data_IF_337516109347
#
_entry.id   IF_337516109347
#
_cell.length_a   1.000
_cell.length_b   1.000
_cell.length_c   1.000
_cell.angle_alpha   90.00
_cell.angle_beta   90.00
_cell.angle_gamma   90.00
#
_symmetry.space_group_name_H-M   'P 1'
#
loop_
_entity.id
_entity.type
_entity.pdbx_description
1 polymer ?
#
# COMPACT_ATOMS: atom_id res chain seq x y z
N UNK A 1 12.45 10.15 -21.29
CA UNK A 1 11.40 9.92 -21.06
C UNK A 1 10.20 9.69 -21.87
N UNK A 2 9.97 8.36 -21.43
CA UNK A 2 8.41 7.51 -21.63
C UNK A 2 7.20 8.40 -20.71
N UNK A 3 6.88 9.25 -22.06
CA UNK A 3 5.53 10.01 -21.66
C UNK A 3 4.10 9.22 -22.25
N UNK A 4 3.88 8.27 -21.59
CA UNK A 4 2.30 7.82 -22.45
C UNK A 4 1.44 8.65 -21.66
N UNK A 5 1.49 10.08 -21.92
CA UNK A 5 -0.09 11.24 -21.69
C UNK A 5 -0.68 11.14 -22.55
N UNK A 6 -2.22 10.88 -22.48
CA UNK A 6 -3.40 11.20 -23.04
C UNK A 6 -3.70 9.70 -23.52
N UNK A 7 -3.71 8.61 -23.55
CA UNK A 7 -4.32 6.98 -23.93
C UNK A 7 -5.73 6.83 -23.27
N UNK A 8 -6.89 7.61 -23.72
CA UNK A 8 -8.28 6.80 -23.56
C UNK A 8 -8.11 5.78 -23.79
N UNK A 9 -7.34 4.79 -23.06
CA UNK A 9 -7.43 2.93 -23.83
C UNK A 9 -7.32 2.03 -22.81
N UNK A 10 -7.63 0.85 -23.12
CA UNK A 10 -7.28 -0.02 -22.52
C UNK A 10 -6.30 -1.19 -22.89
N UNK A 11 -5.31 -1.49 -22.29
CA UNK A 11 -4.41 -2.26 -22.86
C UNK A 11 -4.03 -3.43 -22.30
N UNK A 12 -3.95 -4.29 -22.87
CA UNK A 12 -4.22 -6.15 -22.42
C UNK A 12 -2.32 -6.22 -22.54
N UNK A 13 -1.57 -5.78 -21.13
CA UNK A 13 -0.27 -5.81 -21.50
C UNK A 13 0.22 -7.31 -21.10
N UNK A 14 1.44 -7.87 -21.71
CA UNK A 14 1.90 -9.25 -21.05
C UNK A 14 2.73 -8.95 -19.77
N UNK A 15 2.64 -9.68 -18.91
CA UNK A 15 3.40 -10.18 -17.48
C UNK A 15 4.66 -9.20 -17.42
N UNK A 16 5.54 -8.86 -18.31
CA UNK A 16 6.47 -8.28 -18.19
C UNK A 16 6.38 -7.02 -19.46
N UNK A 17 5.94 -6.06 -19.34
CA UNK A 17 5.41 -5.33 -20.48
C UNK A 17 6.15 -4.25 -20.57
N UNK A 18 7.24 -3.97 -20.09
CA UNK A 18 8.61 -2.66 -19.92
C UNK A 18 9.90 -3.45 -20.45
N UNK A 19 10.31 -2.51 -21.60
CA UNK A 19 11.13 -2.54 -21.72
C UNK A 19 12.17 -1.60 -22.29
N UNK A 20 13.05 -0.62 -21.56
CA UNK A 20 13.57 0.57 -21.64
C UNK A 20 14.93 0.55 -22.02
N UNK A 21 15.19 0.77 -23.28
CA UNK A 21 16.74 1.13 -23.69
C UNK A 21 17.37 2.43 -23.14
N UNK A 22 16.76 3.05 -22.75
CA UNK A 22 17.91 4.37 -21.58
C UNK A 22 17.73 4.58 -20.34
N UNK A 23 18.88 4.12 -19.73
CA UNK A 23 18.48 3.94 -17.92
C UNK A 23 18.68 5.08 -16.97
N UNK A 24 19.14 6.63 -17.40
CA UNK A 24 19.78 7.42 -16.85
C UNK A 24 18.35 8.10 -16.95
N UNK A 25 18.10 8.86 -15.59
CA UNK A 25 16.84 9.15 -14.92
C UNK A 25 15.63 9.46 -16.19
N UNK A 26 14.95 7.71 -16.09
CA UNK A 26 14.10 7.74 -16.85
C UNK A 26 12.75 7.39 -16.17
N UNK A 27 11.85 8.54 -16.38
CA UNK A 27 10.44 8.57 -15.96
C UNK A 27 9.01 7.82 -16.54
N UNK A 28 8.66 6.66 -16.15
CA UNK A 28 7.33 6.69 -16.32
C UNK A 28 6.31 7.40 -15.85
N UNK A 29 5.69 8.13 -16.96
CA UNK A 29 3.90 8.78 -16.58
C UNK A 29 2.70 7.75 -17.36
N UNK A 30 2.17 7.58 -16.73
CA UNK A 30 0.85 7.03 -17.27
C UNK A 30 -0.08 7.72 -16.87
N UNK A 31 -1.31 8.27 -17.50
CA UNK A 31 -2.44 9.08 -17.63
C UNK A 31 -3.48 8.55 -17.97
N UNK A 32 -4.56 8.36 -17.37
CA UNK A 32 -6.27 8.02 -17.64
C UNK A 32 -6.23 6.45 -18.53
N UNK A 33 -4.92 5.61 -17.78
CA UNK A 33 -4.94 4.62 -18.71
C UNK A 33 -5.88 3.14 -17.45
N UNK A 34 -6.50 2.28 -18.56
CA UNK A 34 -6.73 1.00 -17.90
C UNK A 34 -5.87 -0.29 -18.13
N UNK A 35 -5.65 -0.61 -17.18
CA UNK A 35 -5.23 -1.56 -17.16
C UNK A 35 -5.66 -2.78 -16.19
N UNK A 36 -5.55 -4.35 -17.34
CA UNK A 36 -5.67 -4.66 -16.83
C UNK A 36 -5.46 -5.91 -16.23
N UNK A 37 -5.58 -7.34 -15.45
CA UNK A 37 -4.89 -8.59 -15.00
C UNK A 37 -3.82 -7.87 -14.10
N UNK A 38 -2.93 -8.81 -13.42
CA UNK A 38 -1.88 -8.82 -12.72
C UNK A 38 -0.45 -7.51 -13.56
N UNK A 39 -0.07 -6.33 -13.50
CA UNK A 39 1.00 -5.32 -13.40
C UNK A 39 2.27 -6.14 -12.26
N UNK A 40 3.60 -6.43 -13.11
CA UNK A 40 4.69 -6.30 -12.29
C UNK A 40 5.35 -5.02 -12.96
N UNK A 41 6.10 -3.92 -11.90
CA UNK A 41 6.35 -2.81 -12.55
C UNK A 41 8.41 -3.49 -12.77
N UNK A 42 8.88 -2.86 -13.78
CA UNK A 42 10.09 -3.03 -14.12
C UNK A 42 11.15 -3.27 -13.06
N UNK A 43 12.02 -4.99 -12.86
CA UNK A 43 12.67 -5.31 -12.25
C UNK A 43 13.82 -5.86 -12.30
N UNK A 44 14.86 -5.77 -11.85
CA UNK A 44 16.07 -6.83 -12.35
C UNK A 44 15.56 -8.08 -12.46
N UNK A 45 15.12 -8.57 -10.91
CA UNK A 45 13.91 -10.06 -10.96
C UNK A 45 13.52 -10.67 -12.25
N UNK A 46 12.52 -9.73 -13.02
CA UNK A 46 11.87 -9.80 -13.97
C UNK A 46 12.44 -9.37 -15.27
N UNK A 47 13.29 -9.79 -15.60
CA UNK A 47 14.56 -9.21 -16.65
C UNK A 47 14.57 -7.74 -17.42
N UNK A 48 14.30 -6.96 -16.71
CA UNK A 48 14.76 -5.77 -17.24
C UNK A 48 16.23 -5.14 -17.01
N UNK A 49 17.07 -5.09 -17.27
CA UNK A 49 18.57 -4.14 -17.06
C UNK A 49 18.33 -2.99 -17.39
N UNK A 50 17.42 -2.53 -17.39
CA UNK A 50 16.93 -0.82 -17.76
C UNK A 50 15.48 -0.34 -17.10
N UNK A 51 15.74 0.46 -16.49
CA UNK A 51 14.30 0.78 -15.55
C UNK A 51 14.09 2.12 -15.03
N UNK A 52 12.90 2.58 -15.35
CA UNK A 52 12.53 3.94 -14.65
C UNK A 52 12.94 3.90 -12.98
N UNK A 53 13.73 5.36 -12.81
CA UNK A 53 13.79 5.72 -11.19
C UNK A 53 12.34 5.94 -10.55
N UNK A 54 11.91 7.16 -11.66
CA UNK A 54 10.51 7.95 -11.01
C UNK A 54 8.89 7.20 -11.93
N UNK A 55 8.33 6.76 -11.33
CA UNK A 55 6.63 6.48 -12.25
C UNK A 55 5.45 7.25 -11.41
N UNK A 56 4.51 7.76 -12.12
CA UNK A 56 3.78 8.73 -12.12
C UNK A 56 2.54 7.43 -12.53
N UNK A 57 1.81 7.40 -12.21
CA UNK A 57 0.69 7.03 -12.63
C UNK A 57 -0.82 8.04 -11.80
N UNK A 58 -2.09 8.64 -12.78
CA UNK A 58 -3.16 9.73 -12.79
C UNK A 58 -4.26 9.38 -13.22
N UNK A 59 -5.56 9.22 -12.71
CA UNK A 59 -6.49 8.57 -13.12
C UNK A 59 -6.28 7.74 -13.83
N UNK A 60 -5.76 6.58 -13.65
CA UNK A 60 -5.46 4.86 -14.26
C UNK A 60 -6.65 4.58 -13.77
N UNK A 61 -7.37 3.54 -14.25
CA UNK A 61 -7.68 2.16 -13.46
C UNK A 61 -7.31 1.03 -13.94
N UNK A 62 -6.61 0.37 -12.64
CA UNK A 62 -6.18 -1.13 -12.63
C UNK A 62 -7.11 -1.96 -11.99
N UNK A 63 -8.04 -3.06 -13.09
CA UNK A 63 -8.53 -4.39 -12.97
C UNK A 63 -7.89 -5.38 -12.35
N UNK A 64 -6.92 -5.37 -11.50
CA UNK A 64 -6.41 -6.45 -10.83
C UNK A 64 -5.43 -5.69 -9.74
N UNK A 65 -3.92 -6.43 -10.37
CA UNK A 65 -3.02 -5.85 -9.09
C UNK A 65 -1.95 -4.65 -9.79
N UNK A 66 -0.87 -3.81 -8.97
CA UNK A 66 0.27 -3.45 -9.42
C UNK A 66 0.77 -3.76 -8.20
N UNK A 67 2.44 -4.57 -8.70
CA UNK A 67 3.33 -4.81 -7.88
C UNK A 67 4.31 -4.48 -8.40
N UNK A 68 5.26 -3.85 -7.42
CA UNK A 68 6.54 -3.54 -7.41
C UNK A 68 7.83 -4.37 -6.64
N UNK A 69 8.29 -5.03 -7.39
CA UNK A 69 9.35 -6.19 -6.57
C UNK A 69 10.43 -5.15 -7.04
N UNK A 70 11.10 -4.27 -6.55
CA UNK A 70 12.41 -3.58 -6.97
C UNK A 70 13.53 -3.29 -5.83
N UNK A 71 14.77 -3.79 -6.71
CA UNK A 71 16.10 -4.30 -5.80
C UNK A 71 16.66 -2.88 -5.83
N UNK A 72 16.05 -1.49 -6.15
CA UNK A 72 16.57 -0.27 -6.85
C UNK A 72 15.27 0.59 -5.54
N UNK A 73 16.17 1.81 -5.32
CA UNK A 73 15.23 3.01 -5.19
C UNK A 73 14.40 3.67 -6.52
N UNK A 74 13.65 3.65 -5.99
CA UNK A 74 12.22 4.38 -6.92
C UNK A 74 11.44 5.13 -6.13
N UNK A 75 11.16 6.76 -7.02
CA UNK A 75 10.19 7.43 -6.04
C UNK A 75 8.59 6.69 -7.41
N UNK A 76 7.76 7.00 -6.75
CA UNK A 76 6.46 6.72 -7.46
C UNK A 76 5.45 6.91 -6.76
N UNK A 77 4.26 7.79 -7.58
CA UNK A 77 3.24 8.73 -7.30
C UNK A 77 2.06 7.81 -7.71
N UNK A 78 1.08 7.42 -6.80
CA UNK A 78 -0.02 7.00 -7.97
C UNK A 78 -0.85 7.63 -7.05
N UNK A 79 -1.83 8.14 -7.94
CA UNK A 79 -2.90 9.37 -7.47
C UNK A 79 -4.25 9.02 -8.53
N UNK A 80 -5.43 9.74 -8.07
CA UNK A 80 -6.46 9.77 -8.21
C UNK A 80 -6.66 8.35 -9.07
N UNK A 81 -6.43 7.04 -8.86
CA UNK A 81 -6.68 5.97 -9.91
C UNK A 81 -7.89 5.11 -8.89
N UNK A 82 -8.24 4.40 -9.74
CA UNK A 82 -9.00 3.15 -9.36
C UNK A 82 -8.64 1.75 -9.45
N UNK A 83 -8.40 0.85 -8.25
CA UNK A 83 -7.80 -0.37 -8.33
C UNK A 83 -9.28 -1.29 -8.24
N UNK A 84 -9.62 -2.11 -8.92
CA UNK A 84 -10.52 -3.08 -8.99
C UNK A 84 -10.11 -4.74 -8.83
N UNK A 85 -10.91 -5.12 -7.52
CA UNK A 85 -10.02 -6.82 -7.61
C UNK A 85 -11.25 -7.53 -8.62
N UNK A 86 -10.69 -8.54 -9.49
CA UNK A 86 -10.73 -9.44 -9.74
C UNK A 86 -11.40 -10.52 -9.08
N UNK A 87 -12.16 -11.18 -8.93
CA UNK A 87 -12.37 -12.26 -7.41
C UNK A 87 -11.25 -12.33 -7.15
N UNK A 88 -11.26 -12.53 -5.60
CA UNK A 88 -10.68 -13.43 -4.47
C UNK A 88 -8.78 -12.39 -4.82
N UNK A 89 -8.81 -11.51 -5.02
CA UNK A 89 -7.18 -10.64 -4.74
C UNK A 89 -7.22 -10.54 -4.02
N UNK A 90 -5.13 -10.37 -3.72
CA UNK A 90 -5.33 -10.45 -2.08
C UNK A 90 -4.27 -8.61 -2.18
N UNK A 91 -3.77 -8.39 -2.95
CA UNK A 91 -3.40 -7.05 -2.87
C UNK A 91 -3.97 -6.38 -3.85
N UNK A 92 -4.18 -5.29 -3.42
CA UNK A 92 -4.33 -3.79 -5.02
C UNK A 92 -3.01 -3.47 -5.23
N UNK A 93 -2.12 -2.96 -4.32
CA UNK A 93 -0.65 -2.44 -4.47
C UNK A 93 0.44 -3.08 -3.61
N UNK A 94 1.21 -3.63 -4.07
CA UNK A 94 2.06 -4.29 -3.17
C UNK A 94 3.39 -3.69 -3.68
N UNK A 95 4.81 -3.32 -2.42
CA UNK A 95 5.80 -2.71 -2.58
C UNK A 95 6.66 -3.43 -1.91
N UNK A 96 7.46 -4.27 -2.66
CA UNK A 96 8.84 -4.99 -2.01
C UNK A 96 10.19 -4.39 -2.67
N UNK A 97 10.86 -4.55 -1.70
CA UNK A 97 12.54 -3.93 -2.68
C UNK A 97 13.26 -3.17 -1.57
N UNK A 98 13.88 -2.38 -2.34
CA UNK A 98 14.68 -0.91 -1.78
C UNK A 98 13.69 0.29 -1.16
N UNK A 99 14.61 1.61 -0.96
CA UNK A 99 14.25 2.34 -1.04
C UNK A 99 13.38 3.62 -1.26
N UNK A 100 13.60 5.03 -1.70
CA UNK A 100 12.82 5.74 -2.21
C UNK A 100 11.45 6.41 -1.79
N UNK A 101 10.50 7.22 -2.14
CA UNK A 101 9.53 7.62 -1.85
C UNK A 101 7.96 6.92 -2.07
N UNK A 102 6.99 6.63 -1.98
CA UNK A 102 5.91 5.81 -2.31
C UNK A 102 4.71 6.54 -1.84
N UNK A 103 4.35 7.42 -2.93
CA UNK A 103 2.70 8.00 -2.69
C UNK A 103 1.83 7.48 -3.37
N UNK A 104 0.67 7.13 -2.69
CA UNK A 104 -0.82 6.56 -2.51
C UNK A 104 -2.03 8.05 -2.09
N UNK A 105 -1.80 8.37 -3.23
CA UNK A 105 -2.58 9.98 -3.00
C UNK A 105 -4.41 10.02 -3.69
N UNK A 106 -5.36 10.28 -2.99
CA UNK A 106 -6.94 10.14 -3.58
C UNK A 106 -6.74 9.13 -4.32
N UNK A 107 -6.90 7.87 -4.26
CA UNK A 107 -6.87 6.69 -4.81
C UNK A 107 -8.28 5.95 -4.29
N UNK A 108 -8.70 4.67 -4.59
CA UNK A 108 -10.21 3.81 -4.61
C UNK A 108 -9.49 2.66 -4.97
N UNK A 109 -10.09 1.81 -3.67
CA UNK A 109 -9.21 0.33 -3.55
C UNK A 109 -10.29 -0.39 -3.21
N UNK A 110 -11.14 -1.15 -4.27
CA UNK A 110 -12.19 -1.68 -4.16
C UNK A 110 -12.23 -3.35 -4.01
N UNK A 111 -12.68 -3.85 -3.27
CA UNK A 111 -12.48 -5.58 -2.76
C UNK A 111 -11.39 -6.62 -2.96
N UNK A 112 -10.44 -6.41 -2.33
CA UNK A 112 -9.16 -7.20 -2.10
C UNK A 112 -9.15 -7.12 -0.59
N UNK A 113 -9.02 -8.83 -0.53
CA UNK A 113 -8.99 -9.21 0.93
C UNK A 113 -8.15 -8.72 1.64
N UNK A 114 -6.91 -8.51 1.03
CA UNK A 114 -5.65 -7.75 2.08
C UNK A 114 -5.15 -5.92 1.95
N UNK A 115 -5.71 -5.64 0.86
CA UNK A 115 -5.57 -4.17 0.30
C UNK A 115 -4.31 -4.38 -0.23
N UNK A 116 -3.83 -3.53 0.81
CA UNK A 116 -2.04 -2.46 0.34
C UNK A 116 -1.31 -3.11 1.04
N UNK A 117 -0.06 -3.25 0.87
CA UNK A 117 1.19 -4.04 1.68
C UNK A 117 2.31 -2.78 0.64
N UNK A 118 3.05 -2.39 1.89
CA UNK A 118 4.07 -1.20 1.85
C UNK A 118 5.23 -2.01 2.22
N UNK A 119 6.44 -3.08 1.83
CA UNK A 119 7.14 -3.26 2.17
C UNK A 119 8.72 -3.06 1.85
N UNK A 120 8.85 -2.27 2.19
CA UNK A 120 10.70 -1.43 2.11
C UNK A 120 11.05 -0.88 2.96
N UNK A 121 12.49 -1.22 3.53
CA UNK A 121 12.84 -1.18 4.55
C UNK A 121 13.46 0.39 4.68
N UNK A 122 13.57 0.72 3.69
CA UNK A 122 14.54 1.95 3.57
C UNK A 122 13.33 2.62 2.84
N UNK A 123 11.97 3.01 2.81
CA UNK A 123 11.53 3.46 2.19
C UNK A 123 10.85 4.64 2.75
N UNK A 124 10.58 5.51 2.54
CA UNK A 124 9.18 6.26 3.13
C UNK A 124 7.92 6.28 2.13
N UNK A 125 7.10 5.97 3.30
CA UNK A 125 5.41 5.84 2.92
C UNK A 125 4.55 7.27 2.74
N UNK A 126 3.65 7.64 1.80
CA UNK A 126 2.82 8.37 2.14
C UNK A 126 1.48 8.06 1.50
N UNK A 127 0.62 7.98 2.62
CA UNK A 127 -0.76 7.08 2.03
C UNK A 127 -1.88 8.02 2.28
N UNK A 128 -2.37 8.94 1.62
CA UNK A 128 -3.57 10.20 1.91
C UNK A 128 -4.31 10.08 1.12
N UNK A 129 -5.44 10.60 1.85
CA UNK A 129 -6.98 10.44 1.31
C UNK A 129 -7.71 9.68 0.57
N UNK A 130 -7.13 8.65 0.40
CA UNK A 130 -7.71 7.22 0.01
C UNK A 130 -8.49 6.50 0.70
N UNK A 131 -9.36 5.82 -0.40
CA UNK A 131 -10.60 4.94 -0.40
C UNK A 131 -10.40 3.46 0.01
N UNK A 132 -10.71 2.79 1.04
CA UNK A 132 -10.09 1.29 0.75
C UNK A 132 -11.52 0.72 1.22
N UNK A 133 -12.30 0.58 0.60
CA UNK A 133 -13.68 -0.74 0.79
C UNK A 133 -13.64 -2.32 0.38
N UNK A 134 -13.90 -3.12 1.38
CA UNK A 134 -13.73 -4.24 1.05
C UNK A 134 -14.78 -5.25 2.05
N UNK A 135 -15.54 -5.69 1.12
CA UNK A 135 -16.57 -6.74 1.39
C UNK A 135 -15.87 -8.47 1.45
N UNK A 136 -14.63 -8.85 0.97
CA UNK A 136 -13.96 -9.78 1.14
C UNK A 136 -12.98 -9.61 2.28
N UNK A 137 -12.43 -8.72 2.87
CA UNK A 137 -11.21 -8.89 3.59
C UNK A 137 -11.00 -10.01 4.32
N UNK A 138 -10.03 -10.23 4.51
CA UNK A 138 -8.94 -11.51 5.60
C UNK A 138 -9.15 -10.82 6.72
N UNK A 139 -9.79 -11.76 7.44
CA UNK A 139 -10.10 -11.34 9.11
C UNK A 139 -8.56 -11.28 10.02
N UNK A 140 -7.70 -12.17 9.51
CA UNK A 140 -6.57 -12.44 10.13
C UNK A 140 -5.37 -10.85 9.53
N UNK A 141 -5.22 -10.28 8.74
CA UNK A 141 -4.84 -9.27 7.72
C UNK A 141 -5.59 -7.92 8.06
N UNK A 142 -4.70 -6.58 7.77
CA UNK A 142 -5.14 -5.19 7.56
C UNK A 142 -5.12 -5.07 6.39
N UNK A 143 -6.19 -3.83 6.16
CA UNK A 143 -6.70 -3.51 5.13
C UNK A 143 -5.35 -2.26 4.47
N UNK A 144 -4.62 -1.63 5.35
CA UNK A 144 -3.02 -1.28 4.92
C UNK A 144 -2.01 -2.05 5.98
N UNK A 145 -1.35 -2.72 4.76
CA UNK A 145 -0.25 -3.21 5.67
C UNK A 145 1.07 -2.72 5.48
N UNK A 146 1.27 -2.22 6.87
CA UNK A 146 2.19 -0.79 7.03
C UNK A 146 3.77 -1.77 7.88
N UNK A 147 4.43 -2.89 6.64
CA UNK A 147 5.12 -4.32 6.81
C UNK A 147 6.51 -4.24 7.10
N UNK A 148 7.06 -3.44 6.29
CA UNK A 148 8.50 -2.95 6.18
C UNK A 148 8.93 -1.59 5.45
N UNK A 149 9.63 -0.77 6.59
CA UNK A 149 9.69 1.25 5.66
C UNK A 149 10.72 1.45 6.33
N UNK A 150 10.90 3.02 6.48
CA UNK A 150 11.74 3.92 7.37
C UNK A 150 11.00 4.83 7.90
N UNK A 151 9.57 5.58 7.11
CA UNK A 151 8.39 5.92 7.45
C UNK A 151 6.69 6.01 7.24
N UNK A 152 6.29 6.11 7.59
CA UNK A 152 4.77 5.73 7.04
C UNK A 152 3.85 6.83 7.88
N UNK A 153 3.31 8.03 6.72
CA UNK A 153 2.68 9.06 6.97
C UNK A 153 0.71 8.28 6.22
N UNK A 154 -0.01 8.13 7.07
CA UNK A 154 -1.55 7.89 7.01
C UNK A 154 -2.67 8.22 7.28
N UNK A 155 -2.38 9.41 6.32
CA UNK A 155 -3.71 10.76 6.66
C UNK A 155 -4.70 10.70 5.57
N UNK A 156 -5.72 10.97 6.63
CA UNK A 156 -7.19 11.58 5.41
C UNK A 156 -7.46 10.65 4.65
N UNK A 157 -7.72 9.05 5.35
CA UNK A 157 -7.80 7.89 4.16
C UNK A 157 -9.29 7.22 5.12
N UNK A 158 -10.06 6.78 3.77
CA UNK A 158 -11.32 6.16 4.77
C UNK A 158 -10.98 4.84 4.19
N UNK A 159 -11.05 3.95 5.59
CA UNK A 159 -10.94 2.30 5.29
C UNK A 159 -12.69 1.69 5.82
N UNK A 160 -13.11 1.28 5.18
CA UNK A 160 -14.48 0.16 5.39
C UNK A 160 -14.73 -1.03 5.11
N UNK A 161 -13.94 -1.86 5.91
CA UNK A 161 -13.66 -3.04 5.59
C UNK A 161 -14.98 -4.33 6.57
N UNK A 162 -14.84 -5.22 5.95
CA UNK A 162 -16.08 -6.42 6.73
C UNK A 162 -15.34 -7.69 7.75
N UNK A 163 -14.47 -7.38 7.61
CA UNK A 163 -13.64 -8.70 8.45
C UNK A 163 -11.78 -7.95 8.72
N UNK A 164 -11.49 -8.56 9.43
CA UNK A 164 -9.91 -8.05 10.00
C UNK A 164 -9.41 -6.85 10.50
N UNK A 165 -9.02 -6.14 10.15
CA UNK A 165 -8.18 -5.15 11.11
C UNK A 165 -7.94 -3.72 9.85
N UNK A 166 -7.97 -2.39 10.30
CA UNK A 166 -7.56 -1.70 9.28
C UNK A 166 -6.16 -1.14 8.90
N UNK A 167 -5.27 -1.42 9.89
CA UNK A 167 -3.87 -2.21 9.90
C UNK A 167 -3.23 -3.00 10.18
N UNK A 168 -2.29 -3.17 9.33
CA UNK A 168 -0.96 -4.59 10.32
C UNK A 168 0.59 -3.54 10.03
N UNK A 169 0.90 -3.91 11.23
CA UNK A 169 2.09 -3.74 11.68
C UNK A 169 3.11 -4.83 11.60
N UNK A 170 4.12 -4.49 10.82
CA UNK A 170 4.63 -5.64 10.74
C UNK A 170 6.44 -4.93 10.51
N UNK A 171 7.48 -5.21 11.42
CA UNK A 171 8.95 -4.83 11.08
C UNK A 171 9.83 -6.03 10.71
N UNK A 172 9.55 -7.01 9.79
CA UNK A 172 10.82 -8.15 9.82
C UNK A 172 11.82 -7.26 9.75
N UNK A 173 12.40 -6.64 9.21
CA UNK A 173 13.62 -5.83 8.87
C UNK A 173 14.42 -5.16 10.18
N UNK A 174 13.65 -5.20 11.44
CA UNK A 174 13.88 -4.85 12.69
C UNK A 174 14.07 -3.63 12.38
N UNK A 175 13.68 -2.59 11.83
CA UNK A 175 14.25 -1.17 11.41
C UNK A 175 13.74 -0.21 12.75
N UNK A 176 14.96 0.09 13.46
CA UNK A 176 14.33 0.66 14.68
C UNK A 176 14.28 2.36 14.92
N UNK A 177 14.66 2.68 13.49
CA UNK A 177 13.60 4.35 13.44
C UNK A 177 12.70 4.37 12.20
N UNK A 178 12.17 3.49 12.22
CA UNK A 178 10.40 3.77 11.40
C UNK A 178 9.92 4.10 12.69
N UNK A 179 8.83 5.44 11.90
CA UNK A 179 8.13 5.71 12.48
C UNK A 179 6.31 5.72 11.81
N UNK A 180 5.65 5.96 12.62
CA UNK A 180 4.20 5.67 12.02
C UNK A 180 3.54 7.08 12.40
N UNK A 181 3.51 8.30 11.34
CA UNK A 181 1.55 9.35 11.62
C UNK A 181 0.60 8.77 11.11
N UNK A 182 -0.19 8.65 11.81
CA UNK A 182 -1.44 8.16 11.95
C UNK A 182 -2.65 9.18 11.79
N UNK A 183 -2.85 9.91 11.25
CA UNK A 183 -3.64 11.07 11.45
C UNK A 183 -5.29 11.17 10.55
N UNK A 184 -5.95 12.03 11.43
CA UNK A 184 -7.28 12.04 10.36
C UNK A 184 -7.94 11.36 9.78
N UNK A 185 -7.93 10.26 9.96
CA UNK A 185 -8.14 8.90 8.88
C UNK A 185 -10.06 8.51 9.33
N UNK A 186 -10.79 8.08 8.56
CA UNK A 186 -12.19 7.58 8.90
C UNK A 186 -12.43 6.01 8.88
N UNK A 187 -12.48 5.34 9.84
CA UNK A 187 -12.14 3.26 9.76
C UNK A 187 -13.46 3.22 10.23
N UNK A 188 -13.80 2.09 9.43
CA UNK A 188 -14.78 1.28 9.55
C UNK A 188 -14.44 -0.06 9.47
N UNK A 189 -13.82 -0.77 10.86
CA UNK A 189 -13.37 -2.46 10.49
C UNK A 189 -13.73 -2.82 11.79
N UNK A 190 -13.50 -4.66 11.88
CA UNK A 190 -13.82 -5.17 13.58
C UNK A 190 -12.92 -4.84 14.23
N UNK A 191 -11.29 -4.30 13.39
CA UNK A 191 -10.22 -4.13 14.52
C UNK A 191 -9.32 -3.22 14.02
N UNK A 192 -9.02 -2.45 15.21
CA UNK A 192 -7.85 -0.96 14.67
C UNK A 192 -6.59 -1.71 14.16
N UNK A 193 -5.92 -2.94 14.24
CA UNK A 193 -4.63 -3.09 13.80
C UNK A 193 -4.73 -4.70 14.06
N UNK A 194 -3.82 -5.08 13.56
CA UNK A 194 -2.81 -6.31 13.62
C UNK A 194 -1.21 -6.04 13.76
N UNK A 195 -0.81 -7.13 14.81
CA UNK A 195 0.48 -6.49 15.63
C UNK A 195 1.29 -7.67 15.03
N UNK A 196 2.48 -7.64 14.34
CA UNK A 196 3.37 -9.01 14.07
C UNK A 196 5.15 -8.22 14.19
N UNK A 197 5.13 -7.41 15.10
CA UNK A 197 6.57 -6.93 15.34
C UNK A 197 6.88 -7.03 16.36
N UNK A 198 8.23 -7.27 16.07
CA UNK A 198 9.47 -7.83 17.66
C UNK A 198 9.76 -6.71 18.65
N UNK A 199 9.06 -5.24 17.89
CA UNK A 199 9.07 -4.49 19.23
C UNK A 199 8.17 -3.36 19.79
N UNK A 200 7.66 -2.72 20.48
CA UNK A 200 6.64 -1.71 21.00
C UNK A 200 6.43 -0.85 20.16
N UNK A 201 5.12 -1.13 18.77
CA UNK A 201 4.50 0.06 17.61
C UNK A 201 4.19 1.24 18.34
N UNK A 202 3.95 0.80 19.68
CA UNK A 202 3.08 2.46 20.22
C UNK A 202 4.03 3.84 20.52
N UNK A 203 5.40 3.26 20.36
CA UNK A 203 6.61 4.11 21.09
C UNK A 203 6.91 4.74 19.52
N UNK A 204 6.20 4.31 18.32
CA UNK A 204 6.68 4.90 16.68
C UNK A 204 5.62 5.04 16.29
N UNK A 205 4.05 5.41 17.09
CA UNK A 205 3.24 6.11 16.59
C UNK A 205 3.08 7.31 17.02
N UNK A 206 2.71 8.33 16.01
CA UNK A 206 2.00 9.48 16.05
C UNK A 206 1.04 9.84 15.98
N UNK A 207 -0.48 10.65 16.62
CA UNK A 207 -1.62 9.67 15.77
C UNK A 207 -2.77 10.76 16.27
N UNK A 208 -3.53 11.27 15.40
CA UNK A 208 -4.59 12.51 15.99
C UNK A 208 -5.20 12.62 15.41
N UNK A 209 -6.84 12.77 15.44
CA UNK A 209 -8.08 13.04 15.10
C UNK A 209 -8.66 11.74 13.86
N UNK A 210 -8.42 10.54 14.82
CA UNK A 210 -9.01 9.41 13.88
C UNK A 210 -10.17 9.17 14.06
N UNK A 211 -11.18 8.91 13.36
CA UNK A 211 -11.96 8.86 13.38
C UNK A 211 -12.79 7.01 13.83
N UNK A 212 -13.20 5.98 14.31
CA UNK A 212 -13.76 5.04 14.44
C UNK A 212 -14.58 4.97 14.49
N UNK A 213 -15.61 4.15 13.58
CA UNK A 213 -16.93 3.86 13.24
C UNK A 213 -17.19 2.56 13.39
N UNK A 214 -18.31 2.32 13.89
CA UNK A 214 -18.07 0.52 14.46
C UNK A 214 -16.66 -0.60 14.69
N UNK A 215 -15.94 0.22 15.09
CA UNK A 215 -14.39 -0.27 14.96
C UNK A 215 -14.12 -0.93 16.58
N UNK A 216 -13.83 -1.90 17.13
CA UNK A 216 -13.25 -1.79 18.44
C UNK A 216 -12.01 -1.50 18.48
N UNK A 217 -12.02 -1.03 18.85
CA UNK A 217 -10.87 0.39 18.89
C UNK A 217 -9.77 -0.67 20.40
N UNK A 218 -10.98 -1.28 21.32
CA UNK A 218 -10.03 -1.98 22.30
C UNK A 218 -9.43 -2.91 21.59
N UNK A 219 -9.44 -4.19 21.13
CA UNK A 219 -8.79 -4.61 20.08
C UNK A 219 -7.75 -4.68 19.01
N UNK A 220 -7.17 -5.52 18.99
CA UNK A 220 -6.05 -5.79 18.12
C UNK A 220 -5.83 -7.36 17.83
N UNK A 221 -5.32 -7.68 16.71
CA UNK A 221 -4.69 -9.15 16.65
C UNK A 221 -3.11 -9.19 16.51
N UNK A 222 -3.16 -10.24 17.52
CA UNK A 222 -1.52 -10.27 17.31
C UNK A 222 -0.81 -11.36 16.61
N UNK A 223 0.38 -11.32 15.82
CA UNK A 223 0.74 -13.12 14.87
C UNK A 223 0.59 -14.07 15.72
N UNK A 224 0.16 -15.21 15.64
CA UNK A 224 0.19 -16.61 16.09
C UNK A 224 -0.39 -16.03 17.79
N UNK A 225 -1.50 -14.92 18.30
CA UNK A 225 -2.37 -15.21 18.64
C UNK A 225 -3.98 -15.16 18.37
N UNK A 226 -4.94 -15.34 18.79
CA UNK A 226 -6.29 -14.87 18.87
C UNK A 226 -6.33 -13.73 18.81
N UNK A 227 -6.16 -13.17 20.16
CA UNK A 227 -6.57 -11.76 19.88
C UNK A 227 -5.09 -10.72 21.14
N UNK A 228 -4.76 -9.71 20.62
CA UNK A 228 -3.88 -9.30 21.24
C UNK A 228 -3.97 -8.64 22.64
N UNK A 229 -3.30 -7.99 23.70
CA UNK A 229 -3.63 -7.32 24.24
C UNK A 229 -4.04 -5.94 23.72
N UNK A 230 -5.12 -5.13 24.13
CA UNK A 230 -5.60 -4.04 23.33
C UNK A 230 -4.85 -2.60 23.78
N UNK A 231 -3.94 -2.90 24.50
CA UNK A 231 -2.69 -1.96 25.37
C UNK A 231 -1.66 -1.67 24.18
N UNK A 232 -2.14 -2.29 23.02
CA UNK A 232 -0.27 -2.53 21.98
C UNK A 232 -0.28 -1.55 21.34
N UNK A 233 -1.96 -0.87 20.67
CA UNK A 233 -2.63 0.21 19.85
C UNK A 233 -3.16 1.00 20.33
N UNK A 234 -2.81 1.68 21.62
CA UNK A 234 -3.13 2.85 22.31
C UNK A 234 -2.90 3.76 21.61
N UNK A 235 -1.91 4.05 21.09
CA UNK A 235 -1.28 5.46 20.20
C UNK A 235 -2.18 5.99 19.10
N UNK A 236 -3.18 5.26 18.84
CA UNK A 236 -3.71 5.10 17.38
C UNK A 236 -5.04 5.88 18.06
N UNK A 237 -5.40 6.09 18.84
CA UNK A 237 -6.72 6.14 19.72
C UNK A 237 -6.85 7.36 19.46
#
# INVERSE_FOLDING_TARGET
ALDLTAVNGSFALPYNWWNVEDSANTALKCKNITFNGIKYMPSATYQCTLYPTTYEFDGCTFNGNLYSYQNFDVDMTIKNCTFNAPAATQYAFMSQGKGGTIKLENNVFNNYTRGINLERATADFVITNNTIVSTVSEPDRGAIQLTDGKSFVVTGNKVDVNAGNAFWFHNAAKNSDVTYTISNNDIKAPYIGYYGTSFDVNEKITSSGNKFNNTDTTKCMKKDATVAEATNLTAIR
#
